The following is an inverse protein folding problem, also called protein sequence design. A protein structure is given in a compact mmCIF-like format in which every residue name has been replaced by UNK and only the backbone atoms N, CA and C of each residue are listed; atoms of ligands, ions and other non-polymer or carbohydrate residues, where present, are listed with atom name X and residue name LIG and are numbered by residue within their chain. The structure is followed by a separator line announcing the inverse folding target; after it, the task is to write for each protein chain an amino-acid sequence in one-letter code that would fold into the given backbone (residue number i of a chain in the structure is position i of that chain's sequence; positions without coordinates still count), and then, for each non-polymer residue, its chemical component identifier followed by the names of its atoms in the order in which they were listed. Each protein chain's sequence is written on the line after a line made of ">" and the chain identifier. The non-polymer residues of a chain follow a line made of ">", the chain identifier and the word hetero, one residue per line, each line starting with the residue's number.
data_IF_545759298684
#
_entry.id   IF_545759298684
#
_cell.length_a   1.000
_cell.length_b   1.000
_cell.length_c   1.000
_cell.angle_alpha   90.00
_cell.angle_beta   90.00
_cell.angle_gamma   90.00
#
_symmetry.space_group_name_H-M   'P 1'
#
loop_
_entity.id
_entity.type
_entity.pdbx_description
1 polymer ?
#
# COMPACT_ATOMS: atom_id res chain seq x y z
N UNK A 1 -6.95 10.46 -10.48
CA UNK A 1 -6.42 11.77 -9.93
C UNK A 1 -5.01 10.81 -10.17
N UNK A 2 -4.07 11.75 -11.30
CA UNK A 2 -2.96 11.90 -11.54
C UNK A 2 -2.05 12.24 -10.04
N UNK A 3 -0.47 11.93 -10.49
CA UNK A 3 0.16 12.28 -9.17
C UNK A 3 0.79 13.12 -9.01
N UNK A 4 0.49 14.30 -10.01
CA UNK A 4 0.81 15.60 -10.03
C UNK A 4 -0.89 15.93 -9.30
N UNK A 5 -1.67 15.70 -9.12
CA UNK A 5 -2.81 15.85 -8.21
C UNK A 5 -3.12 15.64 -6.76
N UNK A 6 -1.78 14.70 -6.42
CA UNK A 6 -1.74 14.03 -5.02
C UNK A 6 -0.98 15.17 -4.08
N UNK A 7 0.03 15.46 -4.85
CA UNK A 7 1.06 16.67 -4.24
C UNK A 7 0.16 17.94 -4.33
N UNK A 8 -0.85 18.43 -4.77
CA UNK A 8 -1.75 19.68 -4.94
C UNK A 8 -2.94 19.45 -4.07
N UNK A 9 -3.09 18.30 -3.36
CA UNK A 9 -4.27 17.70 -2.73
C UNK A 9 -3.26 17.37 -1.17
N UNK A 10 -1.89 17.64 -0.89
CA UNK A 10 -1.75 17.42 0.32
C UNK A 10 -2.10 19.00 1.41
N UNK A 11 -2.21 18.49 2.35
CA UNK A 11 -2.77 19.33 3.16
C UNK A 11 -1.22 19.86 3.91
N UNK A 12 -1.05 21.79 4.31
CA UNK A 12 0.70 22.20 4.72
C UNK A 12 0.20 21.83 6.16
N UNK A 13 1.52 21.82 7.12
CA UNK A 13 0.85 21.40 8.57
C UNK A 13 1.95 22.29 9.16
N UNK A 14 1.72 23.39 10.21
CA UNK A 14 2.99 23.98 11.09
C UNK A 14 2.62 23.73 12.14
N UNK A 15 4.24 23.85 13.08
CA UNK A 15 4.00 22.80 14.27
C UNK A 15 5.04 24.13 15.22
N UNK A 16 4.63 24.57 16.33
CA UNK A 16 4.96 25.96 16.83
C UNK A 16 6.31 26.75 16.14
N UNK A 17 5.20 27.23 14.81
CA UNK A 17 5.91 27.91 13.53
C UNK A 17 6.56 27.44 12.52
N UNK A 18 7.39 25.82 12.33
CA UNK A 18 7.96 25.11 11.87
C UNK A 18 6.76 24.89 10.71
N UNK A 19 7.11 24.25 9.70
CA UNK A 19 6.64 23.88 8.38
C UNK A 19 7.15 22.23 8.75
N UNK A 20 6.11 21.17 8.74
CA UNK A 20 6.26 19.50 8.89
C UNK A 20 5.60 19.15 7.27
N UNK A 21 6.11 17.77 7.45
CA UNK A 21 6.05 17.22 5.90
C UNK A 21 4.12 17.15 6.57
N UNK A 22 3.94 17.57 4.91
CA UNK A 22 2.41 17.78 4.19
C UNK A 22 1.75 16.44 4.41
N UNK A 23 -0.05 16.58 5.25
CA UNK A 23 -0.82 15.43 5.30
C UNK A 23 -2.06 15.20 4.30
N UNK A 24 -1.92 14.17 4.25
CA UNK A 24 -3.36 13.38 3.26
C UNK A 24 -4.93 13.94 3.53
N UNK A 25 -5.52 14.81 2.96
CA UNK A 25 -6.75 14.77 3.85
C UNK A 25 -7.35 14.40 4.45
N UNK A 26 -8.54 14.52 5.65
CA UNK A 26 -9.28 13.49 6.33
C UNK A 26 -9.86 12.65 5.74
N UNK A 27 -9.81 10.88 6.15
CA UNK A 27 -10.27 10.42 5.46
C UNK A 27 -9.43 9.73 4.12
N UNK A 28 -8.62 10.28 3.50
CA UNK A 28 -8.22 9.76 2.10
C UNK A 28 -6.86 9.04 2.92
N UNK A 29 -6.63 7.74 2.18
CA UNK A 29 -5.18 7.27 2.41
C UNK A 29 -4.60 6.87 1.57
N UNK A 30 -3.08 6.64 1.99
CA UNK A 30 -2.27 6.69 1.21
C UNK A 30 -2.10 4.25 1.69
N UNK A 31 -2.50 3.99 0.43
CA UNK A 31 -2.04 1.79 0.23
C UNK A 31 -1.13 1.78 -0.40
N UNK A 32 -0.19 0.78 0.46
CA UNK A 32 1.12 0.62 0.31
C UNK A 32 0.33 -0.91 0.25
N UNK A 33 0.09 -1.58 -1.32
CA UNK A 33 -0.43 -2.51 -1.13
C UNK A 33 0.74 -3.88 -2.22
N UNK A 34 0.33 -5.29 -1.71
CA UNK A 34 1.50 -6.42 -2.00
C UNK A 34 0.82 -6.65 -3.33
N UNK A 35 1.65 -7.34 -4.00
CA UNK A 35 0.93 -7.69 -5.80
C UNK A 35 1.10 -9.78 -5.41
N UNK A 36 2.51 -9.98 -5.25
CA UNK A 36 2.02 -12.22 -4.76
C UNK A 36 1.31 -12.62 -3.89
N UNK A 37 0.81 -12.90 -3.93
CA UNK A 37 -0.32 -13.72 -3.29
C UNK A 37 -1.47 -12.73 -2.40
N UNK A 38 -1.36 -11.31 -2.63
CA UNK A 38 -2.10 -10.10 -2.70
C UNK A 38 -3.41 -9.88 -3.96
N UNK A 39 -2.63 -10.01 -4.85
CA UNK A 39 -3.91 -9.45 -5.87
C UNK A 39 -3.79 -10.32 -6.96
N UNK A 40 -2.62 -11.57 -6.64
CA UNK A 40 -2.69 -12.64 -7.74
C UNK A 40 -2.34 -13.86 -7.08
N UNK A 41 -2.24 -14.64 -7.30
CA UNK A 41 -1.43 -15.94 -6.71
C UNK A 41 0.06 -15.30 -6.34
N UNK A 42 0.81 -16.20 -5.44
CA UNK A 42 2.23 -16.12 -4.99
C UNK A 42 2.89 -16.91 -5.48
N UNK A 43 3.80 -15.87 -6.41
CA UNK A 43 4.77 -15.95 -7.38
C UNK A 43 6.27 -15.85 -7.24
N UNK A 44 7.38 -16.47 -6.65
CA UNK A 44 8.77 -16.12 -6.49
C UNK A 44 9.11 -14.91 -7.83
N UNK A 45 10.01 -14.60 -7.35
CA UNK A 45 10.85 -13.84 -8.22
C UNK A 45 11.67 -15.14 -9.10
N UNK A 46 11.57 -15.78 -9.08
CA UNK A 46 12.21 -16.95 -10.08
C UNK A 46 11.74 -17.04 -10.89
N UNK A 47 10.58 -17.63 -10.58
CA UNK A 47 9.47 -17.79 -11.77
C UNK A 47 8.78 -16.95 -12.34
N UNK A 48 9.78 -15.71 -13.13
CA UNK A 48 9.05 -14.75 -13.84
C UNK A 48 7.84 -14.86 -15.56
N UNK A 49 7.93 -16.36 -15.52
CA UNK A 49 7.20 -17.16 -16.93
C UNK A 49 5.69 -16.75 -15.77
N UNK A 50 5.61 -17.05 -14.96
CA UNK A 50 4.08 -17.44 -13.93
C UNK A 50 3.71 -15.80 -14.16
N UNK A 51 4.14 -14.84 -13.64
CA UNK A 51 3.92 -13.45 -13.49
C UNK A 51 2.86 -13.30 -14.53
N UNK A 52 3.25 -13.35 -16.35
CA UNK A 52 2.33 -13.50 -17.16
C UNK A 52 0.61 -13.89 -16.83
N UNK A 53 1.01 -15.16 -16.57
CA UNK A 53 -0.07 -15.96 -16.71
C UNK A 53 -1.47 -15.46 -15.16
N UNK A 54 -0.45 -15.26 -14.36
CA UNK A 54 -1.01 -15.32 -12.65
C UNK A 54 -2.17 -15.07 -12.89
N UNK A 55 -3.46 -15.66 -12.03
CA UNK A 55 -4.96 -15.23 -11.56
C UNK A 55 -4.89 -14.08 -11.14
N UNK A 56 -5.82 -13.44 -11.37
CA UNK A 56 -6.20 -12.16 -10.91
C UNK A 56 -7.40 -12.66 -9.94
N UNK A 57 -7.15 -11.64 -8.28
CA UNK A 57 -8.22 -11.77 -7.69
C UNK A 57 -9.03 -10.22 -8.00
N UNK A 58 -10.14 -11.25 -8.01
CA UNK A 58 -11.64 -10.37 -8.59
C UNK A 58 -11.92 -9.23 -7.23
N UNK A 59 -12.56 -9.63 -6.07
CA UNK A 59 -12.21 -8.46 -5.64
C UNK A 59 -11.44 -7.21 -5.00
N UNK A 60 -9.97 -8.27 -5.20
CA UNK A 60 -9.14 -7.13 -5.18
C UNK A 60 -8.98 -5.87 -5.84
N UNK A 61 -9.06 -6.86 -7.82
CA UNK A 61 -8.97 -5.48 -8.49
C UNK A 61 -10.34 -4.64 -8.01
N UNK A 62 -11.75 -5.00 -7.72
CA UNK A 62 -12.46 -4.10 -7.54
C UNK A 62 -12.42 -3.07 -6.58
N UNK A 63 -12.00 -3.38 -5.38
CA UNK A 63 -12.01 -3.02 -4.08
C UNK A 63 -10.68 -2.36 -4.23
N UNK A 64 -9.42 -2.06 -5.61
CA UNK A 64 -8.71 -1.18 -5.42
C UNK A 64 -8.93 -0.11 -6.09
N UNK A 65 -9.47 -0.33 -7.56
CA UNK A 65 -10.54 0.47 -8.47
C UNK A 65 -11.52 1.69 -7.64
N UNK A 66 -12.20 0.58 -6.66
CA UNK A 66 -13.50 1.98 -6.06
C UNK A 66 -12.06 2.74 -4.85
N UNK A 67 -11.09 2.54 -4.08
CA UNK A 67 -10.70 3.35 -3.06
C UNK A 67 -9.88 4.31 -4.16
N UNK A 68 -9.62 3.80 -5.56
CA UNK A 68 -8.69 5.11 -6.18
C UNK A 68 -10.01 5.96 -6.50
N UNK A 69 -11.55 5.30 -7.21
CA UNK A 69 -12.14 6.34 -7.15
C UNK A 69 -12.96 7.46 -6.32
N UNK A 70 -12.42 6.69 -4.97
CA UNK A 70 -12.79 7.88 -3.96
C UNK A 70 -11.82 8.85 -3.59
N UNK A 71 -10.66 8.87 -4.22
CA UNK A 71 -9.56 9.73 -4.18
C UNK A 71 -8.62 9.04 -2.89
N UNK A 72 -8.23 7.86 -2.67
CA UNK A 72 -7.46 7.30 -2.18
C UNK A 72 -6.13 7.01 -2.86
N UNK A 73 -4.41 7.36 -2.12
CA UNK A 73 -3.94 6.79 -3.32
C UNK A 73 -3.05 5.47 -2.81
N UNK A 74 -3.05 4.90 -4.06
CA UNK A 74 -2.70 3.66 -4.41
C UNK A 74 -0.99 3.24 -5.27
N UNK A 75 -0.72 2.61 -4.01
CA UNK A 75 0.84 1.97 -4.72
C UNK A 75 1.05 0.43 -4.39
N UNK A 76 1.57 0.24 -5.80
CA UNK A 76 1.99 -1.34 -5.54
C UNK A 76 3.29 -1.23 -4.81
N UNK A 77 3.63 -1.85 -3.69
CA UNK A 77 4.67 -2.40 -2.93
C UNK A 77 5.32 -3.82 -2.80
N UNK A 78 5.78 -4.08 -4.01
CA UNK A 78 6.33 -5.28 -4.28
C UNK A 78 7.86 -6.13 -4.20
N UNK A 79 8.04 -7.18 -3.68
CA UNK A 79 9.35 -7.52 -3.70
C UNK A 79 10.15 -8.10 -5.08
N UNK A 80 9.00 -8.02 -6.10
CA UNK A 80 9.39 -8.21 -7.50
C UNK A 80 10.43 -6.95 -7.75
N UNK A 81 11.98 -7.57 -8.49
CA UNK A 81 12.74 -6.80 -8.72
C UNK A 81 12.66 -5.79 -10.00
N UNK A 82 13.53 -4.80 -10.05
CA UNK A 82 13.21 -3.88 -11.04
C UNK A 82 13.55 -4.56 -12.72
N UNK A 83 13.96 -5.95 -12.73
CA UNK A 83 14.12 -6.48 -13.61
C UNK A 83 12.76 -7.05 -14.05
N UNK A 84 11.32 -6.94 -13.41
CA UNK A 84 10.52 -7.05 -13.59
C UNK A 84 9.29 -6.33 -13.50
N UNK A 85 9.75 -5.24 -13.36
CA UNK A 85 8.50 -4.01 -13.79
C UNK A 85 8.01 -4.12 -15.02
N UNK A 86 8.45 -4.49 -16.39
CA UNK A 86 7.71 -4.21 -17.19
C UNK A 86 6.39 -5.10 -17.42
N UNK A 87 6.76 -6.47 -17.32
CA UNK A 87 5.91 -7.74 -17.00
C UNK A 87 4.66 -7.43 -15.98
N UNK A 88 5.37 -6.66 -14.87
CA UNK A 88 4.12 -5.95 -13.96
C UNK A 88 3.07 -5.51 -14.65
N UNK A 89 3.96 -4.14 -14.86
CA UNK A 89 2.86 -2.93 -15.67
C UNK A 89 2.23 -3.23 -16.58
N UNK A 90 2.45 -4.27 -17.78
CA UNK A 90 1.79 -5.09 -18.41
C UNK A 90 0.76 -5.80 -17.78
N UNK A 91 0.75 -6.87 -16.81
CA UNK A 91 0.21 -7.55 -16.26
C UNK A 91 -0.87 -6.41 -15.72
N UNK A 92 -0.93 -5.26 -14.75
CA UNK A 92 -1.54 -4.61 -13.83
C UNK A 92 -2.16 -3.69 -14.66
N UNK A 93 -1.69 -3.40 -16.43
CA UNK A 93 -2.54 -3.03 -17.26
C UNK A 93 -3.78 -3.77 -17.77
N UNK A 94 -3.16 -5.10 -18.27
CA UNK A 94 -3.81 -5.84 -18.79
C UNK A 94 -5.35 -6.06 -18.03
N UNK A 95 -5.26 -6.37 -16.61
CA UNK A 95 -6.19 -6.35 -15.28
C UNK A 95 -7.12 -5.12 -15.22
N UNK A 96 -6.64 -3.94 -15.79
CA UNK A 96 -6.81 -2.81 -15.42
C UNK A 96 -6.77 -2.57 -13.56
N UNK A 97 -5.90 -2.64 -13.38
CA UNK A 97 -5.65 -1.79 -12.08
C UNK A 97 -5.44 -0.25 -12.04
N UNK A 98 -6.21 0.23 -11.15
CA UNK A 98 -5.75 1.80 -11.38
C UNK A 98 -5.08 2.14 -9.81
N UNK A 99 -3.82 2.98 -10.67
CA UNK A 99 -2.85 3.07 -9.48
C UNK A 99 -2.06 4.32 -9.41
N UNK A 100 -1.64 4.89 -8.71
CA UNK A 100 -0.34 6.30 -8.77
C UNK A 100 0.99 5.75 -8.98
N UNK A 101 1.38 4.77 -8.34
CA UNK A 101 3.01 4.31 -8.46
C UNK A 101 2.98 2.81 -7.71
N UNK A 102 4.38 2.34 -8.43
CA UNK A 102 5.01 1.24 -7.75
C UNK A 102 6.23 1.04 -7.29
N UNK A 103 6.46 0.33 -6.02
CA UNK A 103 7.90 0.53 -5.40
C UNK A 103 8.16 -0.45 -5.25
N UNK A 104 9.30 -1.28 -5.96
CA UNK A 104 10.27 -2.27 -6.38
C UNK A 104 10.94 -2.33 -5.63
N UNK A 105 11.73 -3.77 -5.13
CA UNK A 105 12.27 -4.71 -4.68
C UNK A 105 12.25 -3.77 -2.89
N UNK A 106 11.00 -4.26 -2.57
CA UNK A 106 10.38 -4.63 -0.74
C UNK A 106 11.15 -6.09 -0.62
N UNK A 107 11.76 -5.57 0.56
CA UNK A 107 13.04 -6.75 1.31
C UNK A 107 11.74 -8.44 1.60
N UNK A 108 12.66 -8.94 0.92
CA UNK A 108 11.69 -10.63 1.36
C UNK A 108 11.40 -11.32 2.71
N UNK A 109 10.79 -11.89 3.05
CA UNK A 109 10.61 -12.96 4.09
C UNK A 109 9.84 -12.54 5.20
N UNK A 110 8.52 -11.72 4.90
CA UNK A 110 7.35 -11.95 5.98
C UNK A 110 7.67 -10.98 7.18
N UNK A 111 8.85 -10.60 7.59
CA UNK A 111 8.90 -9.52 8.90
C UNK A 111 8.89 -8.33 9.16
N UNK A 112 8.07 -7.57 8.70
CA UNK A 112 7.82 -6.04 8.57
C UNK A 112 7.50 -5.46 10.00
N UNK A 113 8.56 -4.46 10.41
CA UNK A 113 8.27 -3.50 11.00
C UNK A 113 8.05 -2.14 10.45
N UNK A 114 7.52 -1.14 10.15
CA UNK A 114 7.47 0.33 9.68
C UNK A 114 7.66 1.32 10.99
N UNK A 115 8.41 1.59 10.78
CA UNK A 115 8.85 2.75 11.56
C UNK A 115 8.69 3.88 11.07
N UNK A 116 7.74 4.94 11.23
CA UNK A 116 7.61 6.22 10.33
C UNK A 116 7.31 7.13 11.64
N UNK A 117 7.45 8.22 11.68
CA UNK A 117 6.97 9.60 12.53
C UNK A 117 5.61 10.33 12.58
N UNK A 118 4.75 9.08 11.30
CA UNK A 118 3.73 9.50 11.41
C UNK A 118 2.35 7.97 11.63
N UNK A 119 1.60 8.12 12.23
CA UNK A 119 0.53 6.69 12.16
C UNK A 119 0.63 5.52 10.81
N UNK A 120 1.26 4.61 11.13
CA UNK A 120 1.20 3.62 9.77
C UNK A 120 0.28 2.54 10.62
N UNK A 121 -0.23 2.67 9.60
CA UNK A 121 -1.72 1.39 9.85
C UNK A 121 -1.16 -0.15 9.12
N UNK A 122 -1.32 -0.90 9.49
CA UNK A 122 -1.26 -2.31 8.85
C UNK A 122 -2.37 -3.16 8.69
N UNK A 123 -2.31 -3.68 7.58
CA UNK A 123 -3.83 -5.02 7.26
C UNK A 123 -3.30 -6.38 7.36
N UNK A 124 -3.68 -7.32 7.95
CA UNK A 124 -2.95 -8.32 7.32
C UNK A 124 -4.60 -9.20 6.34
N UNK A 125 -3.32 -8.77 4.82
CA UNK A 125 -5.08 -9.75 3.81
C UNK A 125 -4.36 -11.23 4.43
N UNK A 126 -5.67 -11.96 4.34
CA UNK A 126 -6.09 -13.48 4.12
C UNK A 126 -6.71 -13.98 3.60
N UNK A 127 -6.74 -13.74 2.01
CA UNK A 127 -7.24 -14.00 1.00
C UNK A 127 -8.57 -13.86 0.73
N UNK A 128 -9.10 -12.73 1.22
CA UNK A 128 -10.71 -12.13 0.53
C UNK A 128 -9.94 -10.47 0.78
N UNK A 129 -10.83 -9.66 -0.07
CA UNK A 129 -11.00 -8.52 0.11
C UNK A 129 -12.75 -7.98 0.74
N UNK A 130 -12.29 -7.68 1.75
CA UNK A 130 -13.73 -6.74 2.16
C UNK A 130 -14.24 -5.55 3.02
N UNK A 131 -14.66 -5.70 3.68
CA UNK A 131 -14.84 -4.12 4.17
C UNK A 131 -13.86 -4.44 5.39
N UNK A 132 -12.99 -3.27 5.46
CA UNK A 132 -12.52 -2.77 7.12
C UNK A 132 -12.93 -3.20 8.51
N UNK A 133 -12.56 -3.85 9.03
CA UNK A 133 -13.56 -3.52 10.58
C UNK A 133 -12.45 -3.21 11.19
N UNK A 134 -12.30 -2.79 12.34
CA UNK A 134 -11.83 -2.69 13.77
C UNK A 134 -11.15 -3.27 14.73
N UNK A 135 -10.24 -3.51 15.06
CA UNK A 135 -9.91 -4.50 15.99
C UNK A 135 -8.85 -4.26 16.89
N UNK A 136 -8.73 -4.32 18.27
CA UNK A 136 -7.77 -4.04 18.59
C UNK A 136 -6.24 -5.43 18.95
N UNK A 137 -5.08 -5.05 18.82
CA UNK A 137 -4.22 -6.03 18.60
C UNK A 137 -3.03 -5.43 20.04
N UNK A 138 -2.42 -6.26 20.20
CA UNK A 138 -0.67 -5.73 20.73
C UNK A 138 0.05 -5.48 19.94
N UNK A 139 0.28 -4.45 20.10
CA UNK A 139 2.00 -4.18 19.59
C UNK A 139 3.04 -3.93 20.09
N UNK A 140 4.22 -4.12 19.28
CA UNK A 140 5.42 -3.19 20.00
C UNK A 140 5.73 -1.90 19.55
N UNK A 141 5.72 -0.96 20.37
CA UNK A 141 5.98 0.52 20.37
C UNK A 141 6.99 1.49 20.95
N UNK A 142 7.52 2.41 21.03
CA UNK A 142 8.73 2.92 21.32
C UNK A 142 8.07 3.03 22.91
N UNK A 143 8.80 3.16 23.56
CA UNK A 143 8.48 3.88 25.13
C UNK A 143 9.35 5.63 25.24
N UNK A 144 7.92 6.24 25.22
CA UNK A 144 8.28 7.66 24.77
C UNK A 144 8.13 8.66 26.04
N UNK A 145 7.97 7.76 27.51
CA UNK A 145 8.04 8.42 28.62
C UNK A 145 6.73 8.95 28.40
N UNK A 146 5.63 8.68 28.08
CA UNK A 146 4.08 9.07 27.89
C UNK A 146 3.55 7.51 28.68
N UNK A 147 3.39 7.08 29.94
CA UNK A 147 2.70 6.04 29.96
C UNK A 147 1.07 6.79 29.60
N UNK A 148 0.55 6.08 28.84
CA UNK A 148 -0.78 5.92 28.63
C UNK A 148 -1.58 5.26 30.59
N UNK A 149 -2.34 6.41 31.00
CA UNK A 149 -2.96 6.31 31.73
C UNK A 149 -4.03 5.61 31.64
N UNK A 150 -4.23 4.41 31.53
CA UNK A 150 -5.62 3.14 31.34
C UNK A 150 -6.58 3.62 31.66
#
# INVERSE_FOLDING_TARGET
>A
MNTEDIDKNLQPITENGEHLSPILPLGIKNYLIDIDGTICDDIPNEEPERMVTAAVYPDALETLNRWYDEGHVIYFFTSRTEAHREITETWLKKFGFKYHGMLMGKPRGGNYHWIDNHLVKATRYRGKFTDLVEKEVTIQVFDDGKHDED
#
